data_IF_006826480021
#
_entry.id   IF_006826480021
#
_cell.length_a   1.000
_cell.length_b   1.000
_cell.length_c   1.000
_cell.angle_alpha   90.00
_cell.angle_beta   90.00
_cell.angle_gamma   90.00
#
_symmetry.space_group_name_H-M   'P 1'
#
loop_
_entity.id
_entity.type
_entity.pdbx_description
1 polymer ?
#
# COMPACT_ATOMS: atom_id res chain seq x y z
N UNK A 1 -12.97 -16.65 -85.57
CA UNK A 1 -12.49 -17.62 -86.39
C UNK A 1 -11.45 -18.33 -85.66
N UNK A 2 -11.76 -18.97 -84.26
CA UNK A 2 -11.10 -20.36 -84.03
C UNK A 2 -10.79 -20.53 -82.43
N UNK A 3 -11.42 -20.97 -82.08
CA UNK A 3 -11.91 -21.97 -80.95
C UNK A 3 -10.43 -22.76 -80.31
N UNK A 4 -10.41 -22.91 -78.89
CA UNK A 4 -10.11 -24.15 -78.58
C UNK A 4 -9.93 -24.13 -76.99
N UNK A 5 -10.48 -24.21 -75.95
CA UNK A 5 -10.26 -24.73 -74.73
C UNK A 5 -9.98 -26.20 -74.84
N UNK A 6 -8.86 -26.43 -73.93
CA UNK A 6 -8.85 -27.42 -72.88
C UNK A 6 -8.00 -27.58 -72.29
N UNK A 7 -8.04 -28.57 -70.72
CA UNK A 7 -7.62 -29.06 -69.57
C UNK A 7 -6.26 -29.13 -68.64
N UNK A 8 -7.11 -28.77 -67.72
CA UNK A 8 -6.81 -29.77 -66.54
C UNK A 8 -4.87 -30.44 -66.33
N UNK A 9 -4.28 -30.24 -65.40
CA UNK A 9 -4.24 -31.02 -63.89
C UNK A 9 -3.37 -30.61 -63.26
N UNK A 10 -3.44 -30.38 -62.08
CA UNK A 10 -2.43 -31.07 -60.59
C UNK A 10 -1.28 -30.50 -60.29
N UNK A 11 -1.34 -29.75 -59.24
CA UNK A 11 -0.71 -29.67 -57.90
C UNK A 11 1.59 -29.50 -58.32
N UNK A 12 1.52 -28.61 -57.43
CA UNK A 12 2.61 -29.17 -56.63
C UNK A 12 2.37 -27.90 -55.07
N UNK A 13 2.50 -28.44 -53.70
CA UNK A 13 2.59 -27.59 -52.58
C UNK A 13 4.12 -27.26 -52.16
N UNK A 14 4.18 -26.15 -52.50
CA UNK A 14 5.40 -25.73 -51.58
C UNK A 14 4.89 -24.38 -50.51
N UNK A 15 4.67 -25.16 -49.33
CA UNK A 15 4.29 -24.75 -47.63
C UNK A 15 6.27 -23.95 -47.67
N UNK A 16 5.82 -22.70 -47.57
CA UNK A 16 6.94 -21.89 -47.12
C UNK A 16 6.49 -21.17 -45.57
N UNK A 17 6.63 -22.37 -44.47
CA UNK A 17 6.35 -22.03 -42.86
C UNK A 17 7.34 -20.82 -42.95
N UNK A 18 6.91 -19.47 -42.95
CA UNK A 18 7.97 -18.33 -42.18
C UNK A 18 7.42 -18.30 -40.65
N UNK A 19 8.53 -19.09 -39.62
CA UNK A 19 8.06 -18.99 -38.57
C UNK A 19 9.14 -17.82 -38.11
N UNK A 20 8.16 -17.14 -37.80
CA UNK A 20 8.11 -15.48 -37.05
C UNK A 20 7.96 -15.80 -35.51
N UNK A 21 9.34 -16.33 -34.94
CA UNK A 21 9.42 -16.64 -33.87
C UNK A 21 9.31 -14.77 -32.89
N UNK A 22 7.94 -14.39 -32.94
CA UNK A 22 8.00 -13.36 -32.18
C UNK A 22 8.20 -13.63 -30.82
N UNK A 23 8.93 -12.90 -30.01
CA UNK A 23 9.78 -13.00 -28.96
C UNK A 23 8.95 -12.81 -27.61
N UNK A 24 9.02 -13.50 -26.68
CA UNK A 24 7.82 -14.27 -25.78
C UNK A 24 7.38 -12.37 -25.43
N UNK A 25 5.75 -12.41 -24.84
CA UNK A 25 5.36 -11.34 -24.60
C UNK A 25 5.28 -11.47 -22.68
N UNK A 26 6.15 -10.17 -22.86
CA UNK A 26 6.00 -10.44 -21.31
C UNK A 26 4.72 -9.98 -21.09
N UNK A 27 4.29 -10.97 -20.44
CA UNK A 27 2.48 -10.65 -20.28
C UNK A 27 2.90 -9.68 -18.59
N UNK A 28 2.03 -8.67 -19.18
CA UNK A 28 2.21 -7.55 -17.73
C UNK A 28 0.96 -8.70 -16.96
N UNK A 29 1.66 -8.83 -15.98
CA UNK A 29 1.10 -9.22 -15.13
C UNK A 29 -0.36 -7.89 -14.27
N UNK A 30 -1.24 -8.42 -15.22
CA UNK A 30 -2.40 -7.57 -14.85
C UNK A 30 -2.56 -7.72 -13.22
N UNK A 31 -2.80 -5.95 -12.46
CA UNK A 31 -2.79 -5.80 -11.13
C UNK A 31 -3.76 -6.66 -10.40
N UNK A 32 -3.51 -7.51 -9.44
CA UNK A 32 -4.49 -7.94 -8.77
C UNK A 32 -5.54 -7.48 -8.62
N UNK A 33 -7.18 -8.10 -9.55
CA UNK A 33 -8.45 -7.25 -9.11
C UNK A 33 -8.81 -6.56 -8.11
N UNK A 34 -8.74 -5.55 -7.66
CA UNK A 34 -8.72 -4.84 -6.58
C UNK A 34 -8.05 -3.94 -5.61
N UNK A 35 -6.77 -4.52 -5.92
CA UNK A 35 -5.69 -4.26 -4.45
C UNK A 35 -4.69 -2.90 -4.98
N UNK A 36 -5.41 -1.79 -5.95
CA UNK A 36 -4.76 -0.53 -6.68
C UNK A 36 -3.87 -1.08 -7.91
N UNK A 37 -3.58 -0.02 -8.35
CA UNK A 37 -2.41 -0.03 -9.41
C UNK A 37 -0.87 -0.48 -8.80
N UNK A 38 -0.46 -0.87 -9.45
CA UNK A 38 1.84 -0.94 -9.12
C UNK A 38 2.06 0.64 -8.80
N UNK A 39 1.97 1.04 -9.54
CA UNK A 39 2.46 2.44 -9.13
C UNK A 39 1.79 3.48 -8.05
N UNK A 40 0.56 3.00 -7.53
CA UNK A 40 -0.08 3.53 -6.48
C UNK A 40 0.59 2.80 -5.02
N UNK A 41 0.86 1.42 -4.95
CA UNK A 41 1.45 0.59 -3.91
C UNK A 41 2.77 0.58 -4.17
N UNK A 42 3.77 1.39 -4.92
CA UNK A 42 5.06 1.63 -4.88
C UNK A 42 4.80 2.97 -4.35
N UNK A 43 4.24 3.77 -4.18
CA UNK A 43 3.99 4.69 -3.72
C UNK A 43 3.78 5.25 -2.66
N UNK A 44 2.61 4.04 -2.01
CA UNK A 44 2.86 4.09 -0.76
C UNK A 44 3.89 2.88 -0.12
N UNK A 45 4.72 2.53 -0.80
CA UNK A 45 5.71 1.46 -0.33
C UNK A 45 6.70 2.39 0.19
N UNK A 46 6.95 3.74 -0.51
CA UNK A 46 7.93 4.33 -0.42
C UNK A 46 7.70 5.61 0.84
N UNK A 47 6.28 5.15 1.82
CA UNK A 47 6.23 5.96 2.90
C UNK A 47 6.20 5.31 4.00
N UNK A 48 6.57 3.91 3.79
CA UNK A 48 6.29 2.35 5.41
C UNK A 48 7.29 3.52 6.25
N UNK A 49 6.97 2.54 7.51
CA UNK A 49 8.14 2.98 8.74
C UNK A 49 9.54 1.99 8.29
N UNK A 50 10.32 1.84 8.79
CA UNK A 50 11.69 1.38 8.54
C UNK A 50 11.65 0.28 8.68
N UNK A 51 11.78 -0.44 8.79
CA UNK A 51 11.58 -2.51 8.13
C UNK A 51 11.04 -3.07 7.61
N UNK A 52 9.99 -2.29 7.44
CA UNK A 52 8.45 -2.81 5.93
C UNK A 52 8.82 -2.53 4.59
N UNK A 53 8.21 -3.10 3.93
CA UNK A 53 8.24 -3.26 2.28
C UNK A 53 7.71 -4.43 1.67
N UNK A 54 7.75 -4.26 0.82
CA UNK A 54 6.88 -5.25 -0.21
C UNK A 54 7.25 -6.71 -0.24
N UNK A 55 8.43 -6.55 0.81
CA UNK A 55 8.94 -8.13 1.07
C UNK A 55 8.24 -9.17 2.59
N UNK A 56 7.54 -7.88 3.09
CA UNK A 56 6.67 -8.67 4.41
C UNK A 56 5.29 -7.76 4.32
N UNK A 57 5.00 -6.62 3.38
CA UNK A 57 3.63 -6.18 3.15
C UNK A 57 2.96 -6.85 2.28
N UNK A 58 1.59 -6.98 1.93
CA UNK A 58 0.59 -7.77 0.78
C UNK A 58 -0.32 -6.62 1.01
N UNK A 59 -0.73 -6.20 -0.49
CA UNK A 59 -1.95 -5.67 -0.97
C UNK A 59 -2.92 -5.95 -0.85
N UNK A 60 -3.58 -5.24 -0.26
CA UNK A 60 -5.38 -5.43 -0.03
C UNK A 60 -6.06 -4.56 -0.73
N UNK A 61 -7.18 -5.54 -1.00
CA UNK A 61 -8.66 -4.74 -1.55
C UNK A 61 -8.46 -3.42 -1.06
N UNK A 62 -9.56 -2.70 -1.94
CA UNK A 62 -9.59 -1.18 -1.69
C UNK A 62 -10.71 -0.69 -2.12
N UNK A 63 -11.21 0.39 -1.38
CA UNK A 63 -12.60 0.68 -1.80
C UNK A 63 -11.92 1.90 -2.89
N UNK A 64 -12.24 1.55 -4.21
CA UNK A 64 -11.56 2.48 -5.17
C UNK A 64 -12.41 4.30 -4.99
N UNK A 65 -13.33 4.35 -4.92
CA UNK A 65 -14.66 5.37 -4.63
C UNK A 65 -12.60 6.70 -3.56
N UNK A 66 -12.19 5.99 -2.42
CA UNK A 66 -11.35 6.72 -1.60
C UNK A 66 -9.86 6.42 -1.57
N UNK A 67 -9.78 5.18 -1.56
CA UNK A 67 -7.82 4.44 -1.67
C UNK A 67 -7.74 4.04 -2.79
N UNK A 68 -6.66 4.77 -3.50
CA UNK A 68 -5.37 3.84 -4.42
C UNK A 68 -4.66 2.82 -3.92
N UNK A 69 -4.52 2.54 -2.91
CA UNK A 69 -3.63 1.35 -2.59
C UNK A 69 -3.82 1.20 -0.77
N UNK A 70 -3.66 0.06 -0.15
CA UNK A 70 -3.93 -0.62 1.13
C UNK A 70 -2.75 -1.57 1.23
N UNK A 71 -1.94 -1.38 2.09
CA UNK A 71 -0.52 -2.26 2.45
C UNK A 71 -0.91 -2.69 3.39
N UNK A 72 -1.19 -4.33 4.39
CA UNK A 72 -0.86 -4.92 5.45
C UNK A 72 0.30 -5.70 5.70
N UNK A 73 0.77 -5.40 6.78
CA UNK A 73 2.35 -6.05 7.21
C UNK A 73 2.59 -6.97 8.06
N UNK A 74 3.24 -8.09 8.11
CA UNK A 74 3.37 -8.53 9.36
C UNK A 74 4.14 -7.78 10.68
N UNK A 75 4.51 -8.75 11.18
CA UNK A 75 5.88 -8.60 12.51
C UNK A 75 7.09 -7.55 11.72
N UNK A 76 7.57 -6.52 12.48
CA UNK A 76 8.53 -5.92 12.24
C UNK A 76 9.52 -6.78 12.15
N UNK A 77 10.60 -6.44 11.44
CA UNK A 77 11.53 -7.01 11.24
C UNK A 77 13.01 -6.75 12.83
N UNK A 78 12.72 -5.51 13.53
CA UNK A 78 12.94 -5.30 14.84
C UNK A 78 12.54 -6.29 15.57
N UNK A 79 13.31 -6.82 16.96
CA UNK A 79 13.09 -7.81 17.78
C UNK A 79 11.60 -6.84 18.41
N UNK A 80 12.17 -5.57 18.65
CA UNK A 80 11.25 -4.58 19.67
C UNK A 80 10.10 -3.81 18.74
N UNK A 81 9.97 -4.21 17.56
CA UNK A 81 9.11 -3.71 17.01
C UNK A 81 7.49 -4.39 16.79
N UNK A 82 6.37 -3.42 16.04
CA UNK A 82 5.26 -3.75 16.20
C UNK A 82 4.82 -5.00 15.50
N UNK A 83 4.05 -6.02 15.89
CA UNK A 83 3.32 -7.10 15.66
C UNK A 83 3.18 -7.05 14.17
N UNK A 84 2.10 -5.87 13.69
CA UNK A 84 1.56 -5.56 12.98
C UNK A 84 1.61 -4.10 11.91
N UNK A 85 1.20 -3.89 10.97
CA UNK A 85 1.26 -2.59 10.46
C UNK A 85 0.08 -2.77 9.47
N UNK A 86 -0.35 -1.43 9.14
CA UNK A 86 -1.05 -1.12 7.90
C UNK A 86 -1.16 0.20 7.36
N UNK A 87 -1.17 0.46 5.90
CA UNK A 87 -0.85 1.64 5.02
C UNK A 87 -2.11 2.24 4.32
N UNK A 88 -2.35 2.93 4.30
CA UNK A 88 -3.27 3.15 3.16
C UNK A 88 -3.08 4.96 2.53
N UNK A 89 -3.39 4.56 1.08
CA UNK A 89 -3.32 5.36 0.39
C UNK A 89 -4.49 6.07 -0.24
N UNK A 90 -4.98 7.06 0.14
CA UNK A 90 -5.88 8.01 -0.32
C UNK A 90 -6.37 8.69 -1.36
N UNK A 91 -7.22 8.94 -1.70
CA UNK A 91 -7.30 9.94 -3.03
C UNK A 91 -7.70 10.97 -2.90
N UNK A 92 -7.68 11.80 -1.44
CA UNK A 92 -7.91 13.40 -1.08
C UNK A 92 -7.66 13.44 0.17
N UNK A 93 -7.48 14.37 0.59
CA UNK A 93 -7.04 14.77 2.20
C UNK A 93 -8.25 14.31 2.92
N UNK A 94 -9.54 14.87 2.09
CA UNK A 94 -11.19 14.87 2.85
C UNK A 94 -10.98 13.42 2.92
N UNK A 95 -10.72 12.39 2.54
CA UNK A 95 -11.06 10.78 2.64
C UNK A 95 -10.14 10.52 3.96
N UNK A 96 -8.67 11.13 3.97
CA UNK A 96 -7.95 10.76 4.71
C UNK A 96 -7.97 11.03 6.23
N UNK A 97 -9.05 12.50 6.19
CA UNK A 97 -9.07 12.81 7.46
C UNK A 97 -10.20 12.01 8.04
N UNK A 98 -11.29 12.25 7.11
CA UNK A 98 -12.60 11.11 7.72
C UNK A 98 -11.92 9.84 7.92
N UNK A 99 -11.45 9.19 7.57
CA UNK A 99 -10.60 7.80 7.82
C UNK A 99 -10.29 7.74 9.10
N UNK A 100 -9.34 8.85 9.19
CA UNK A 100 -8.54 9.24 10.30
C UNK A 100 -9.25 8.90 11.28
N UNK A 101 -10.42 9.72 11.64
CA UNK A 101 -11.59 10.28 12.52
C UNK A 101 -12.29 8.93 12.77
N UNK A 102 -12.49 8.47 11.67
CA UNK A 102 -13.13 6.73 12.02
C UNK A 102 -12.61 5.96 12.89
N UNK A 103 -11.21 5.87 12.32
CA UNK A 103 -10.34 5.09 13.01
C UNK A 103 -10.23 4.81 14.43
N UNK A 104 -9.43 6.38 14.88
CA UNK A 104 -9.23 6.62 16.07
C UNK A 104 -10.83 6.28 17.04
N UNK A 105 -11.64 6.27 16.68
CA UNK A 105 -12.90 5.85 17.62
C UNK A 105 -12.96 4.84 18.04
N UNK A 106 -12.14 3.57 17.37
CA UNK A 106 -11.89 2.29 17.38
C UNK A 106 -11.44 2.09 18.63
N UNK A 107 -10.51 2.90 19.35
CA UNK A 107 -9.30 3.07 20.15
C UNK A 107 -9.55 3.78 21.51
N UNK A 108 -9.27 3.20 22.85
CA UNK A 108 -9.61 3.57 23.54
C UNK A 108 -8.24 4.81 23.96
N UNK A 109 -8.10 5.86 23.70
CA UNK A 109 -7.15 7.06 23.18
C UNK A 109 -6.47 7.22 24.83
N UNK A 110 -4.90 7.20 24.80
CA UNK A 110 -4.41 8.10 25.44
C UNK A 110 -2.99 9.07 25.31
N UNK A 111 -2.95 10.04 25.95
CA UNK A 111 -2.23 10.84 25.00
C UNK A 111 -0.66 10.07 24.74
N UNK A 112 0.14 10.55 24.05
CA UNK A 112 0.67 10.58 22.58
C UNK A 112 2.77 10.65 23.31
N UNK A 113 3.11 10.31 24.02
CA UNK A 113 5.01 10.72 24.29
C UNK A 113 4.33 11.61 25.29
N UNK A 114 4.47 13.03 25.76
CA UNK A 114 4.62 14.14 25.94
C UNK A 114 3.49 14.80 25.55
N UNK A 115 2.94 14.65 24.33
CA UNK A 115 1.67 15.11 24.53
C UNK A 115 0.56 15.26 25.53
N UNK A 116 -0.28 16.42 25.73
CA UNK A 116 -1.24 16.41 27.16
C UNK A 116 -2.65 15.47 26.35
N UNK A 117 -2.74 15.50 25.03
CA UNK A 117 -4.12 15.05 24.22
C UNK A 117 -3.44 13.62 23.29
N UNK A 118 -4.95 12.92 22.81
CA UNK A 118 -4.65 12.27 21.81
C UNK A 118 -6.05 12.60 20.90
N UNK A 119 -6.31 13.00 19.61
CA UNK A 119 -4.86 12.80 18.96
C UNK A 119 -4.30 14.06 18.84
N UNK A 120 -3.23 14.41 18.26
CA UNK A 120 -2.36 15.67 18.39
C UNK A 120 -1.30 15.57 17.18
N UNK A 121 -0.88 16.86 16.87
CA UNK A 121 -0.05 17.24 15.75
C UNK A 121 1.28 16.41 16.06
N UNK A 122 1.95 15.93 14.83
CA UNK A 122 3.03 15.36 14.78
C UNK A 122 4.20 16.39 13.57
N UNK A 123 5.18 15.69 13.75
CA UNK A 123 6.38 16.83 13.15
C UNK A 123 7.30 15.22 12.58
N UNK A 124 7.98 15.45 11.53
CA UNK A 124 9.30 14.68 11.38
C UNK A 124 10.47 15.41 11.93
N UNK A 125 11.43 14.38 12.54
CA UNK A 125 12.28 14.51 12.97
C UNK A 125 13.13 15.92 12.39
N UNK A 126 13.67 16.94 12.95
CA UNK A 126 14.14 17.83 12.63
C UNK A 126 13.56 18.99 12.28
N UNK A 127 12.53 18.77 11.57
CA UNK A 127 11.33 19.46 11.29
C UNK A 127 10.13 19.97 12.64
N UNK A 128 10.44 21.86 12.77
CA UNK A 128 9.32 22.14 13.21
C UNK A 128 7.77 22.20 12.57
N UNK A 129 7.90 21.43 10.92
CA UNK A 129 6.55 22.09 10.54
C UNK A 129 5.75 20.82 10.94
N UNK A 130 4.37 21.21 11.11
CA UNK A 130 3.13 20.01 10.87
C UNK A 130 3.09 19.30 9.96
N UNK A 131 3.37 17.74 10.14
CA UNK A 131 3.39 16.33 9.13
C UNK A 131 1.62 15.93 9.04
N UNK A 132 1.07 16.33 10.06
CA UNK A 132 -0.09 15.22 10.12
C UNK A 132 -0.71 15.29 11.39
N UNK A 133 -1.75 14.57 11.90
CA UNK A 133 -2.11 14.32 13.10
C UNK A 133 -1.72 12.81 13.42
N UNK A 134 -1.39 12.28 15.15
CA UNK A 134 -1.12 11.00 15.40
C UNK A 134 -2.26 11.06 16.78
N UNK A 135 -2.45 9.71 16.93
CA UNK A 135 -3.55 9.21 17.81
C UNK A 135 -2.93 7.66 18.95
N UNK A 136 -2.79 8.03 19.58
CA UNK A 136 -1.90 6.94 20.52
C UNK A 136 -3.43 6.17 21.15
N UNK A 137 -2.98 4.92 21.40
CA UNK A 137 -4.11 4.30 22.52
C UNK A 137 -3.77 2.83 22.63
N UNK A 138 -5.07 2.31 22.46
CA UNK A 138 -4.89 0.44 22.79
C UNK A 138 -6.65 0.32 21.58
N UNK A 139 -6.16 -0.69 20.77
CA UNK A 139 -7.02 -1.23 20.53
C UNK A 139 -7.21 -2.88 20.50
N UNK A 140 -8.22 -3.72 21.16
CA UNK A 140 -8.54 -4.64 21.43
C UNK A 140 -6.86 -5.18 22.33
N UNK A 141 -7.09 -4.61 22.87
CA UNK A 141 -6.01 -5.09 24.33
C UNK A 141 -4.62 -4.91 23.83
N UNK A 142 -3.97 -4.11 22.69
CA UNK A 142 -2.85 -3.98 21.79
C UNK A 142 -2.59 -2.66 21.78
N UNK A 143 -1.54 -2.13 22.02
CA UNK A 143 -0.91 -0.81 21.79
C UNK A 143 -1.26 -0.36 20.12
N UNK A 144 -1.45 0.49 19.80
CA UNK A 144 -1.43 1.11 18.50
C UNK A 144 -1.44 2.51 18.15
N UNK A 145 -0.64 3.00 17.35
CA UNK A 145 -0.99 3.89 16.67
C UNK A 145 -0.98 4.66 15.53
N UNK A 146 -1.71 5.65 15.40
CA UNK A 146 -2.27 5.74 14.24
C UNK A 146 -1.93 7.17 13.71
N UNK A 147 -1.79 7.09 12.48
CA UNK A 147 -1.24 9.17 12.21
C UNK A 147 -1.43 8.82 11.08
N UNK A 148 -1.48 10.95 10.05
CA UNK A 148 -1.82 11.00 9.02
C UNK A 148 -0.39 11.24 8.72
N UNK A 149 -0.14 11.07 7.55
CA UNK A 149 1.08 11.97 6.52
C UNK A 149 0.11 12.56 5.47
N UNK A 150 -0.01 14.11 5.58
CA UNK A 150 -0.86 15.23 5.19
C UNK A 150 -0.43 15.63 3.86
N UNK A 151 0.77 15.39 3.73
CA UNK A 151 1.24 16.06 2.29
C UNK A 151 1.21 14.70 1.37
N UNK A 152 1.30 13.58 2.06
CA UNK A 152 0.89 12.12 1.33
C UNK A 152 0.02 11.45 0.92
N UNK A 153 -1.56 12.17 1.88
CA UNK A 153 -2.41 11.25 1.91
C UNK A 153 -2.86 10.30 2.43
N UNK A 154 -1.72 9.97 3.32
CA UNK A 154 -1.68 8.70 3.70
C UNK A 154 -1.86 8.46 5.36
N UNK A 155 -2.82 7.28 5.42
CA UNK A 155 -3.25 6.78 6.77
C UNK A 155 -1.88 5.65 7.15
N UNK A 156 -1.71 5.44 7.99
CA UNK A 156 -0.43 4.58 8.64
C UNK A 156 -0.88 4.07 10.28
N UNK A 157 -0.91 3.17 10.46
CA UNK A 157 -1.35 2.98 11.96
C UNK A 157 -0.19 0.72 12.16
N UNK A 158 0.46 1.31 13.33
CA UNK A 158 1.10 0.20 14.18
C UNK A 158 0.26 -0.49 15.16
N UNK A 159 1.03 -1.58 14.88
CA UNK A 159 0.09 -2.20 16.42
C UNK A 159 1.14 -3.40 17.00
N UNK A 160 1.21 -3.24 18.42
CA UNK A 160 1.98 -4.26 19.16
C UNK A 160 1.96 -5.41 19.89
N UNK A 161 1.97 -6.39 19.98
CA UNK A 161 1.69 -7.60 20.66
C UNK A 161 1.32 -7.26 22.24
N UNK A 162 1.64 -6.12 22.73
CA UNK A 162 1.31 -5.93 24.36
C UNK A 162 0.40 -4.53 23.90
N UNK A 163 0.65 -4.38 25.36
CA UNK A 163 -0.66 -3.23 25.81
C UNK A 163 0.32 -1.39 25.98
N UNK A 164 1.43 -1.69 25.93
CA UNK A 164 2.94 -0.46 25.99
C UNK A 164 2.72 0.34 25.00
N UNK A 165 2.21 1.22 25.37
CA UNK A 165 1.60 2.49 24.24
C UNK A 165 2.91 3.49 24.11
N UNK A 166 3.58 3.78 25.15
CA UNK A 166 4.67 4.62 25.26
C UNK A 166 5.96 3.48 24.27
N UNK A 167 6.64 2.51 24.43
CA UNK A 167 7.32 1.57 23.98
C UNK A 167 6.90 2.39 22.66
N UNK A 168 5.74 1.61 21.87
CA UNK A 168 5.45 1.92 20.57
C UNK A 168 5.53 2.74 20.32
N UNK A 169 5.16 4.41 20.68
CA UNK A 169 5.54 5.60 20.38
C UNK A 169 6.88 5.81 20.08
N UNK A 170 7.58 5.13 21.40
CA UNK A 170 9.27 5.75 20.75
C UNK A 170 9.59 4.48 19.77
N UNK A 171 9.49 3.77 19.54
CA UNK A 171 9.09 2.72 17.97
C UNK A 171 9.39 3.77 16.87
N UNK A 172 7.79 4.26 17.17
CA UNK A 172 7.49 5.25 15.87
C UNK A 172 8.18 6.22 15.55
N UNK A 173 8.57 7.05 16.99
CA UNK A 173 9.33 8.14 16.58
C UNK A 173 10.56 7.98 15.74
N UNK A 174 11.15 6.77 15.74
CA UNK A 174 12.59 6.19 15.79
C UNK A 174 13.12 6.01 13.73
N UNK A 175 11.23 5.34 14.01
CA UNK A 175 11.24 4.56 12.91
C UNK A 175 10.12 5.18 11.53
N UNK A 176 9.05 5.98 12.22
CA UNK A 176 8.03 5.48 11.86
C UNK A 176 8.01 6.57 10.18
#
# INVERSE_FOLDING_TARGET
MSDFSNALKTAMAMALTAGFALAGGVTAAADPAGTGNSSDINTLAATLSKGYGLNNCTAQNIDRGRQLAVLTCGQSPDPKGPAQAKYVLFTSAENLATAFRATIKEDVLTPCGDANQSPSSWHKDGSAANAGQAACGTYQNAAEIIWTTDAKNTLSYLRASNTDVNALYQWWRANG
#
